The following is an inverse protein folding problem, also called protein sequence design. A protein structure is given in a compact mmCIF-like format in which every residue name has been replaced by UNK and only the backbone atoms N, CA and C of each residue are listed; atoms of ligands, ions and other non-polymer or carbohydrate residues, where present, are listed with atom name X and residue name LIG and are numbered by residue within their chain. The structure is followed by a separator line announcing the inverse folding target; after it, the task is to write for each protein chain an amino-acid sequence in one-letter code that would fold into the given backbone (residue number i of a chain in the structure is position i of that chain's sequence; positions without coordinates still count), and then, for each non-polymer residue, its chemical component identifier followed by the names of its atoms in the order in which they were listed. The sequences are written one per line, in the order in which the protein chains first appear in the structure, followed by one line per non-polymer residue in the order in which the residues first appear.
data_IF_635755327893
#
_entry.id   IF_635755327893
#
_cell.length_a   1.000
_cell.length_b   1.000
_cell.length_c   1.000
_cell.angle_alpha   90.00
_cell.angle_beta   90.00
_cell.angle_gamma   90.00
#
_symmetry.space_group_name_H-M   'P 1'
#
loop_
_entity.id
_entity.type
_entity.pdbx_description
1 polymer ?
#
# COMPACT_ATOMS: atom_id res chain seq x y z
N UNK A 1 37.79 -42.37 -12.13
CA UNK A 1 37.15 -41.42 -11.83
C UNK A 1 36.69 -40.47 -11.05
N UNK A 2 35.93 -39.47 -11.15
CA UNK A 2 36.18 -37.62 -10.73
C UNK A 2 37.01 -36.65 -10.81
N UNK A 3 36.74 -35.95 -11.58
CA UNK A 3 37.41 -34.49 -11.41
C UNK A 3 36.85 -34.00 -12.93
N UNK A 4 36.42 -33.49 -13.88
CA UNK A 4 35.51 -33.05 -14.63
C UNK A 4 34.18 -32.42 -14.94
N UNK A 5 33.58 -33.05 -13.99
CA UNK A 5 32.40 -32.61 -13.70
C UNK A 5 32.07 -31.14 -12.88
N UNK A 6 33.02 -31.17 -12.39
CA UNK A 6 33.25 -29.64 -10.95
C UNK A 6 33.48 -28.18 -11.81
N UNK A 7 34.33 -28.28 -13.19
CA UNK A 7 34.39 -27.00 -13.62
C UNK A 7 32.89 -26.55 -14.70
N UNK A 8 32.26 -27.18 -14.78
CA UNK A 8 30.80 -27.06 -15.78
C UNK A 8 29.99 -26.45 -15.00
N UNK A 9 29.64 -27.06 -13.72
CA UNK A 9 28.80 -26.41 -12.18
C UNK A 9 28.75 -24.98 -11.90
N UNK A 10 30.14 -24.42 -11.71
CA UNK A 10 30.51 -23.28 -11.01
C UNK A 10 30.30 -22.05 -11.68
N UNK A 11 30.30 -21.74 -12.86
CA UNK A 11 29.65 -20.99 -13.56
C UNK A 11 28.36 -20.54 -13.95
N UNK A 12 27.67 -21.55 -13.98
CA UNK A 12 25.80 -21.45 -13.73
C UNK A 12 25.19 -21.33 -12.46
N UNK A 13 25.40 -21.68 -11.09
CA UNK A 13 25.17 -20.97 -10.18
C UNK A 13 25.90 -19.15 -9.84
N UNK A 14 26.46 -18.85 -10.01
CA UNK A 14 26.36 -17.75 -10.14
C UNK A 14 25.75 -16.30 -11.42
N UNK A 15 24.98 -17.24 -12.33
CA UNK A 15 24.39 -16.35 -13.47
C UNK A 15 23.07 -16.68 -12.45
N UNK A 16 22.53 -17.82 -11.98
CA UNK A 16 21.06 -18.02 -11.26
C UNK A 16 21.26 -17.39 -9.84
N UNK A 17 22.32 -16.81 -9.05
CA UNK A 17 22.04 -16.07 -7.90
C UNK A 17 22.29 -14.87 -8.43
N UNK A 18 22.64 -14.21 -9.33
CA UNK A 18 22.28 -12.89 -9.60
C UNK A 18 21.02 -12.30 -10.17
N UNK A 19 20.20 -13.42 -11.24
CA UNK A 19 19.17 -13.15 -11.43
C UNK A 19 18.09 -13.44 -10.21
N UNK A 20 18.18 -13.66 -9.56
CA UNK A 20 17.27 -14.12 -7.80
C UNK A 20 17.13 -12.50 -7.42
N UNK A 21 18.93 -11.84 -7.20
CA UNK A 21 19.04 -11.00 -6.42
C UNK A 21 18.35 -9.53 -6.97
N UNK A 22 17.79 -9.75 -8.25
CA UNK A 22 17.29 -8.65 -9.23
C UNK A 22 15.63 -8.56 -8.70
N UNK A 23 15.12 -9.72 -9.00
CA UNK A 23 13.66 -9.86 -8.39
C UNK A 23 13.86 -9.83 -6.76
N UNK A 24 14.56 -9.82 -5.80
CA UNK A 24 14.40 -9.02 -4.52
C UNK A 24 14.15 -7.80 -4.16
N UNK A 25 14.93 -7.37 -4.95
CA UNK A 25 15.20 -6.05 -5.27
C UNK A 25 14.37 -4.99 -5.14
N UNK A 26 13.36 -5.63 -6.22
CA UNK A 26 11.79 -5.04 -6.55
C UNK A 26 10.56 -4.97 -5.05
N UNK A 27 11.16 -4.99 -3.85
CA UNK A 27 9.89 -5.23 -3.24
C UNK A 27 10.22 -3.77 -1.68
N UNK A 28 10.97 -2.80 -2.33
CA UNK A 28 10.29 -1.60 -1.58
C UNK A 28 9.47 -0.77 -3.24
N UNK A 29 8.18 -1.24 -2.80
CA UNK A 29 6.80 -0.41 -2.92
C UNK A 29 7.01 0.63 -2.39
N UNK A 30 7.76 1.62 -3.13
CA UNK A 30 8.37 3.07 -2.78
C UNK A 30 6.02 3.26 -2.21
N UNK A 31 6.12 3.11 -1.02
CA UNK A 31 5.68 4.12 0.26
C UNK A 31 5.28 5.47 -0.48
N UNK A 32 4.35 5.25 -1.89
CA UNK A 32 3.84 7.00 -2.54
C UNK A 32 2.89 6.88 -1.01
N UNK A 33 3.13 8.17 -0.43
CA UNK A 33 2.01 8.44 0.75
C UNK A 33 0.93 8.54 0.18
N UNK A 34 0.23 7.14 0.36
CA UNK A 34 -0.80 7.19 0.04
C UNK A 34 -1.77 7.34 -0.02
N UNK A 35 -2.50 8.57 -0.56
CA UNK A 35 -3.64 9.18 -0.52
C UNK A 35 -4.66 8.07 -0.25
N UNK A 36 -5.01 8.19 0.78
CA UNK A 36 -6.06 6.81 1.52
C UNK A 36 -7.10 7.42 1.56
N UNK A 37 -7.89 6.29 0.46
CA UNK A 37 -9.32 6.63 -0.15
C UNK A 37 -9.93 7.11 1.29
N UNK A 38 -10.56 8.17 1.59
CA UNK A 38 -11.39 8.19 2.22
C UNK A 38 -12.84 7.63 1.87
N UNK A 39 -13.73 7.11 2.93
CA UNK A 39 -15.03 6.65 2.89
C UNK A 39 -16.19 7.46 3.22
N UNK A 40 -17.46 7.40 2.90
CA UNK A 40 -18.28 8.19 3.57
C UNK A 40 -19.69 7.40 3.54
N UNK A 41 -20.35 7.32 4.72
CA UNK A 41 -21.78 6.86 4.67
C UNK A 41 -22.98 7.22 3.96
N UNK A 42 -23.26 6.93 2.79
CA UNK A 42 -24.12 7.10 1.82
C UNK A 42 -24.95 5.63 1.54
N UNK A 43 -26.18 5.84 1.32
CA UNK A 43 -27.67 4.71 1.28
C UNK A 43 -27.47 3.43 1.76
N UNK A 44 -26.40 3.84 3.12
CA UNK A 44 -26.54 2.33 3.73
C UNK A 44 -25.25 1.81 3.59
N UNK A 45 -24.69 2.30 2.91
CA UNK A 45 -23.28 1.64 2.53
C UNK A 45 -22.38 2.98 2.62
N UNK A 46 -20.73 2.26 2.69
CA UNK A 46 -19.43 3.51 2.95
C UNK A 46 -18.94 3.43 1.20
N UNK A 47 -19.31 4.49 0.55
CA UNK A 47 -18.81 5.23 -0.78
C UNK A 47 -17.31 5.41 -0.81
N UNK A 48 -16.61 5.66 -1.44
CA UNK A 48 -15.11 6.23 -1.47
C UNK A 48 -15.24 7.67 -2.09
N UNK A 49 -14.89 8.56 -0.80
CA UNK A 49 -14.75 9.82 -1.11
C UNK A 49 -13.93 10.71 -2.03
N UNK A 50 -13.97 11.37 -2.54
CA UNK A 50 -12.56 12.13 -3.48
C UNK A 50 -12.10 13.29 -2.51
N UNK A 51 -11.80 12.83 -1.62
CA UNK A 51 -11.11 14.05 -0.41
C UNK A 51 -10.02 13.34 0.09
N UNK A 52 -9.12 14.10 -0.07
CA UNK A 52 -7.63 13.44 0.91
C UNK A 52 -7.77 14.53 2.15
N UNK A 53 -7.80 13.23 3.06
CA UNK A 53 -7.95 13.94 4.39
C UNK A 53 -6.72 12.95 5.09
N UNK A 54 -6.25 13.92 6.24
CA UNK A 54 -5.22 12.74 6.87
C UNK A 54 -5.59 13.04 8.54
N UNK A 55 -4.61 12.16 9.55
CA UNK A 55 -5.09 12.75 10.88
C UNK A 55 -3.96 13.56 11.17
N UNK A 56 -3.48 14.35 10.81
CA UNK A 56 -2.48 15.42 11.38
C UNK A 56 -3.23 16.28 12.13
N UNK A 57 -4.50 17.44 11.55
CA UNK A 57 -5.17 17.80 12.09
C UNK A 57 -5.83 17.27 13.62
N UNK A 58 -6.55 18.24 14.10
CA UNK A 58 -8.12 17.13 15.15
C UNK A 58 -9.19 17.71 14.73
N UNK A 59 -9.05 18.82 13.31
CA UNK A 59 -11.09 18.93 12.54
C UNK A 59 -11.33 17.75 11.91
N UNK A 60 -12.19 17.55 11.95
CA UNK A 60 -12.55 16.35 11.43
C UNK A 60 -12.84 16.52 9.95
N UNK A 61 -12.71 15.43 8.85
CA UNK A 61 -12.40 15.84 7.58
C UNK A 61 -14.20 15.28 7.62
N UNK A 62 -14.58 16.26 6.88
CA UNK A 62 -16.15 16.35 5.75
C UNK A 62 -16.23 16.01 4.58
N UNK A 63 -16.92 15.64 3.70
CA UNK A 63 -17.09 15.36 2.38
C UNK A 63 -18.64 15.26 2.63
N UNK A 64 -19.51 16.41 1.32
CA UNK A 64 -20.54 17.05 1.45
C UNK A 64 -21.53 16.65 2.83
N UNK A 65 -20.78 16.82 3.62
CA UNK A 65 -21.35 17.15 4.77
C UNK A 65 -21.53 15.84 6.11
N UNK A 66 -20.92 15.01 4.97
CA UNK A 66 -20.43 13.44 5.59
C UNK A 66 -18.97 13.02 6.18
N UNK A 67 -19.07 12.78 7.75
CA UNK A 67 -17.77 12.82 8.18
C UNK A 67 -16.92 11.53 7.40
N UNK A 68 -15.53 11.75 7.29
CA UNK A 68 -15.09 10.85 6.02
C UNK A 68 -14.08 9.32 7.41
N UNK A 69 -13.72 8.61 6.35
CA UNK A 69 -13.46 7.35 7.23
C UNK A 69 -12.29 7.08 6.46
N UNK A 70 -11.61 5.91 6.95
CA UNK A 70 -10.37 5.69 6.60
C UNK A 70 -10.95 3.94 6.51
N UNK A 71 -12.06 3.26 6.98
CA UNK A 71 -12.60 1.93 6.73
C UNK A 71 -13.55 1.72 6.27
N UNK A 72 -13.40 0.75 5.16
CA UNK A 72 -14.67 0.37 4.52
C UNK A 72 -14.52 -1.28 4.65
N UNK A 73 -16.62 -1.20 5.46
CA UNK A 73 -16.98 -2.64 5.91
C UNK A 73 -17.92 -2.69 5.00
N UNK A 74 -18.31 -2.61 4.17
CA UNK A 74 -19.64 -2.50 3.53
C UNK A 74 -20.75 -1.27 4.01
N UNK A 75 -21.59 -1.88 4.95
CA UNK A 75 -22.52 -1.11 5.42
C UNK A 75 -21.86 -0.10 7.24
N UNK A 76 -20.84 -0.28 7.32
CA UNK A 76 -20.15 0.08 8.28
C UNK A 76 -18.84 1.09 8.00
N UNK A 77 -18.28 2.14 8.60
CA UNK A 77 -17.59 2.86 8.36
C UNK A 77 -17.02 3.39 9.82
N UNK A 78 -15.14 2.79 9.98
CA UNK A 78 -14.83 3.32 10.69
C UNK A 78 -13.47 3.85 10.42
N UNK A 79 -12.89 4.51 11.68
CA UNK A 79 -11.92 5.44 11.74
C UNK A 79 -11.51 6.40 10.93
N UNK A 80 -12.55 7.38 11.73
CA UNK A 80 -12.54 8.65 11.16
C UNK A 80 -11.36 9.46 11.12
N UNK A 81 -11.17 9.93 9.64
CA UNK A 81 -10.46 10.86 9.12
C UNK A 81 -10.28 12.39 9.55
N UNK A 82 -9.03 13.07 9.61
CA UNK A 82 -8.95 14.61 10.06
C UNK A 82 -8.44 15.07 8.85
N UNK A 83 -8.42 16.81 8.94
CA UNK A 83 -8.11 17.71 7.84
C UNK A 83 -6.39 17.03 7.60
N UNK A 84 -5.70 17.28 6.80
CA UNK A 84 -4.25 17.68 6.41
C UNK A 84 -4.11 19.09 7.10
N UNK A 85 -3.80 19.42 8.68
CA UNK A 85 -3.05 20.54 8.81
C UNK A 85 -2.20 21.58 8.10
N UNK A 86 -3.38 22.56 7.87
CA UNK A 86 -2.80 23.86 7.42
C UNK A 86 -1.34 24.19 7.39
#
# INVERSE_FOLDING_TARGET
MKSKFFKFGLPVGVFMMAIGLAFASESKASEKEAFVTGYIFQAGQCRPAPKDCNNISATPCTYLGNQVWSVNNGTSCAAMLFHNGL
#
